data_IF_704445694308
#
_entry.id   IF_704445694308
#
_cell.length_a   1.000
_cell.length_b   1.000
_cell.length_c   1.000
_cell.angle_alpha   90.00
_cell.angle_beta   90.00
_cell.angle_gamma   90.00
#
_symmetry.space_group_name_H-M   'P 1'
#
loop_
_entity.id
_entity.type
_entity.pdbx_description
1 polymer ?
#
# COMPACT_ATOMS: atom_id res chain seq x y z
N UNK A 1 43.27 0.93 1.34
CA UNK A 1 43.35 0.56 2.63
C UNK A 1 44.09 2.16 2.96
N UNK A 2 42.82 3.19 3.41
CA UNK A 2 41.99 3.34 4.33
C UNK A 2 42.15 4.83 4.69
N UNK A 3 41.35 5.56 5.51
CA UNK A 3 39.97 5.34 6.49
C UNK A 3 39.07 6.24 6.61
N UNK A 4 37.69 6.58 6.85
CA UNK A 4 36.95 7.32 6.57
C UNK A 4 37.48 7.73 7.77
N UNK A 5 37.08 9.38 8.44
CA UNK A 5 37.16 9.72 9.62
C UNK A 5 35.81 10.09 10.47
N UNK A 6 35.36 9.34 10.88
CA UNK A 6 34.27 9.75 12.26
C UNK A 6 34.17 10.85 12.78
N UNK A 7 33.61 11.82 12.60
CA UNK A 7 33.16 13.10 13.14
C UNK A 7 32.44 12.57 14.16
N UNK A 8 32.51 12.23 15.45
CA UNK A 8 31.85 12.07 16.75
C UNK A 8 32.04 13.47 17.59
N UNK A 9 30.71 13.81 17.80
CA UNK A 9 30.31 15.33 18.43
C UNK A 9 30.92 14.97 20.08
N UNK A 10 31.42 15.97 20.24
CA UNK A 10 31.71 16.22 22.10
C UNK A 10 30.16 16.39 22.56
N UNK A 11 29.75 16.04 23.85
CA UNK A 11 28.70 16.35 24.38
C UNK A 11 29.54 17.00 25.61
N UNK A 12 28.94 18.12 25.94
CA UNK A 12 29.65 19.18 26.13
C UNK A 12 29.23 18.69 28.08
N UNK A 13 30.64 19.56 28.34
CA UNK A 13 31.04 19.54 30.24
C UNK A 13 29.97 20.60 31.10
N UNK A 14 29.26 19.82 31.93
CA UNK A 14 28.49 20.36 33.16
C UNK A 14 29.34 20.17 33.98
N UNK A 15 30.27 21.26 34.64
CA UNK A 15 30.94 20.89 35.83
C UNK A 15 30.49 21.69 37.02
N UNK A 16 29.85 20.68 37.79
CA UNK A 16 29.52 20.34 39.23
C UNK A 16 31.04 20.61 40.17
N UNK A 17 30.63 21.97 40.95
CA UNK A 17 31.45 22.38 41.82
C UNK A 17 31.30 21.57 43.06
N UNK A 18 32.00 20.39 43.53
CA UNK A 18 32.01 19.77 44.74
C UNK A 18 33.24 19.51 45.43
N UNK A 19 33.05 20.03 46.58
CA UNK A 19 34.87 20.21 47.57
C UNK A 19 35.27 18.96 47.28
N UNK A 20 36.29 18.47 47.06
CA UNK A 20 37.20 17.57 47.60
C UNK A 20 37.56 17.65 49.05
N UNK A 21 36.70 16.34 49.54
CA UNK A 21 37.18 15.65 50.73
C UNK A 21 38.54 15.07 50.76
N UNK A 22 39.36 14.77 51.14
CA UNK A 22 40.38 13.86 50.89
C UNK A 22 40.09 12.55 51.65
N UNK A 23 39.92 12.14 50.29
CA UNK A 23 39.49 10.53 51.01
C UNK A 23 41.01 9.47 50.89
N UNK A 24 40.94 9.30 52.53
CA UNK A 24 41.71 8.31 52.75
C UNK A 24 42.06 7.19 51.59
N UNK A 25 43.04 7.08 50.96
CA UNK A 25 43.06 5.59 49.81
C UNK A 25 43.38 4.52 50.81
N UNK A 26 42.04 4.15 51.27
CA UNK A 26 42.20 2.55 51.49
C UNK A 26 43.00 2.10 50.67
N UNK A 27 43.97 1.12 51.01
CA UNK A 27 44.15 0.23 49.59
C UNK A 27 43.30 -0.87 50.00
N UNK A 28 42.24 -0.71 49.03
CA UNK A 28 41.81 -1.72 48.54
C UNK A 28 42.57 -2.87 47.59
N UNK A 29 43.27 -3.73 48.35
CA UNK A 29 43.63 -5.16 47.70
C UNK A 29 42.69 -5.81 46.74
N UNK A 30 43.01 -5.70 45.51
CA UNK A 30 41.99 -6.23 44.79
C UNK A 30 42.16 -7.56 44.32
N UNK A 31 41.26 -8.34 45.21
CA UNK A 31 41.82 -9.85 45.25
C UNK A 31 41.34 -10.24 43.45
N UNK A 32 42.22 -10.44 42.69
CA UNK A 32 42.61 -11.05 41.62
C UNK A 32 42.14 -12.45 41.53
N UNK A 33 40.70 -12.80 41.93
CA UNK A 33 40.11 -14.22 41.72
C UNK A 33 40.63 -14.77 40.78
N UNK A 34 41.66 -15.30 40.39
CA UNK A 34 41.92 -16.41 38.80
C UNK A 34 40.50 -16.76 38.38
N UNK A 35 40.86 -16.43 37.32
CA UNK A 35 39.03 -17.39 37.18
C UNK A 35 39.90 -18.87 36.41
N UNK A 36 39.21 -19.97 37.65
CA UNK A 36 38.94 -21.31 37.19
C UNK A 36 37.99 -21.31 36.48
N UNK A 37 38.21 -22.01 35.15
CA UNK A 37 37.16 -22.62 34.22
C UNK A 37 36.39 -23.51 34.95
N UNK A 38 34.69 -23.64 35.28
CA UNK A 38 33.80 -24.92 36.04
C UNK A 38 34.45 -26.15 35.29
N UNK A 39 35.20 -27.43 36.37
CA UNK A 39 35.45 -28.62 35.57
C UNK A 39 34.59 -28.91 35.46
N UNK A 40 34.46 -29.82 33.53
CA UNK A 40 33.35 -30.72 33.37
C UNK A 40 33.06 -31.53 34.15
N UNK A 41 31.28 -32.06 34.08
CA UNK A 41 31.26 -33.00 34.76
C UNK A 41 31.83 -34.66 34.30
N UNK A 42 32.21 -34.62 35.48
CA UNK A 42 32.56 -36.30 35.23
C UNK A 42 31.54 -37.26 34.90
N UNK A 43 31.97 -38.23 33.97
CA UNK A 43 31.08 -39.44 33.30
C UNK A 43 31.06 -40.15 34.70
N UNK A 44 29.85 -41.06 34.33
CA UNK A 44 29.72 -42.31 35.44
C UNK A 44 30.86 -43.04 35.03
N UNK A 45 30.97 -44.03 35.62
CA UNK A 45 32.39 -45.07 35.35
C UNK A 45 31.44 -46.32 34.71
N UNK A 46 32.27 -46.68 33.83
CA UNK A 46 31.28 -47.76 33.24
C UNK A 46 31.07 -49.32 33.33
N UNK A 47 31.69 -49.73 34.50
CA UNK A 47 32.05 -50.53 35.12
C UNK A 47 30.79 -50.75 36.31
N UNK A 48 29.57 -49.56 36.43
CA UNK A 48 28.95 -49.81 37.62
C UNK A 48 27.87 -50.55 37.66
N UNK A 49 28.24 -51.42 38.54
CA UNK A 49 27.06 -52.50 38.66
C UNK A 49 25.36 -52.19 39.06
N UNK A 50 24.66 -52.64 38.22
CA UNK A 50 23.32 -52.54 38.46
C UNK A 50 22.52 -51.56 40.06
N UNK A 51 23.03 -52.28 41.08
CA UNK A 51 22.48 -52.65 42.26
C UNK A 51 22.85 -51.52 42.29
N UNK A 52 23.90 -50.46 42.41
CA UNK A 52 24.33 -49.19 42.86
C UNK A 52 23.57 -48.23 42.40
N UNK A 53 22.57 -48.27 40.55
CA UNK A 53 21.59 -47.36 39.79
C UNK A 53 20.76 -46.67 40.88
N UNK A 54 19.93 -47.73 41.33
CA UNK A 54 19.15 -46.95 42.88
C UNK A 54 19.49 -45.74 43.76
N UNK A 55 20.82 -46.01 43.86
CA UNK A 55 21.30 -45.27 45.10
C UNK A 55 21.41 -43.41 44.63
N UNK A 56 21.67 -43.68 42.95
CA UNK A 56 22.06 -42.53 42.04
C UNK A 56 20.77 -41.55 42.09
N UNK A 57 20.54 -39.94 42.26
CA UNK A 57 18.81 -39.41 42.11
C UNK A 57 18.67 -39.69 40.14
N UNK A 58 17.49 -39.82 40.17
CA UNK A 58 16.92 -39.92 38.69
C UNK A 58 17.80 -39.22 37.76
N UNK A 59 17.80 -37.81 38.29
CA UNK A 59 18.50 -36.98 37.23
C UNK A 59 20.26 -37.54 36.53
N UNK A 60 20.71 -38.02 37.48
CA UNK A 60 22.07 -38.29 37.26
C UNK A 60 22.20 -39.98 36.98
N UNK A 61 21.52 -40.63 37.31
CA UNK A 61 21.60 -42.06 36.44
C UNK A 61 21.91 -42.06 35.11
N UNK A 62 22.40 -43.11 34.29
CA UNK A 62 22.90 -43.23 32.54
C UNK A 62 21.68 -43.51 32.23
N UNK A 63 20.17 -42.71 32.35
CA UNK A 63 19.42 -43.23 31.94
C UNK A 63 19.55 -41.70 30.68
N UNK A 64 18.57 -41.87 29.20
CA UNK A 64 18.96 -41.23 28.54
C UNK A 64 17.58 -40.24 29.12
N UNK A 65 17.69 -38.78 29.17
CA UNK A 65 16.81 -38.02 29.56
C UNK A 65 15.36 -38.15 28.95
N UNK A 66 14.54 -37.85 29.65
CA UNK A 66 13.14 -38.02 29.05
C UNK A 66 13.06 -37.10 27.69
N UNK A 67 13.41 -37.20 26.46
CA UNK A 67 12.93 -36.35 25.71
C UNK A 67 11.57 -35.31 26.21
N UNK A 68 11.57 -34.19 26.28
CA UNK A 68 10.73 -32.99 26.26
C UNK A 68 9.87 -32.98 24.98
N UNK A 69 8.43 -33.32 25.40
CA UNK A 69 7.29 -33.04 24.41
C UNK A 69 7.26 -31.75 24.32
N UNK A 70 7.68 -30.97 22.94
CA UNK A 70 7.83 -30.00 22.45
C UNK A 70 7.00 -29.82 21.47
N UNK A 71 5.62 -29.25 21.85
CA UNK A 71 4.37 -28.84 21.06
C UNK A 71 4.78 -28.30 19.77
N UNK A 72 4.48 -28.22 18.71
CA UNK A 72 4.64 -26.77 17.45
C UNK A 72 3.88 -25.89 18.12
N UNK A 73 4.23 -24.43 17.79
CA UNK A 73 3.43 -23.37 17.35
C UNK A 73 2.08 -23.66 17.01
N UNK A 74 0.79 -22.88 17.27
CA UNK A 74 -0.44 -23.02 16.63
C UNK A 74 0.17 -22.06 14.88
N UNK A 75 -0.97 -22.79 13.98
CA UNK A 75 -0.70 -22.30 12.30
C UNK A 75 -0.97 -21.16 12.78
N UNK A 76 0.04 -20.51 11.75
CA UNK A 76 0.48 -18.67 11.93
C UNK A 76 -0.38 -18.59 10.54
N UNK A 77 -1.58 -17.12 11.05
CA UNK A 77 -1.99 -16.33 10.15
C UNK A 77 -1.59 -16.11 8.89
N UNK A 78 -0.55 -15.75 8.68
CA UNK A 78 0.12 -15.53 7.28
C UNK A 78 1.31 -16.82 6.83
N UNK A 79 0.75 -18.00 7.49
CA UNK A 79 0.64 -19.27 6.34
C UNK A 79 -0.72 -19.19 5.65
N UNK A 80 -1.97 -18.60 6.60
CA UNK A 80 -3.19 -19.01 5.52
C UNK A 80 -3.27 -17.64 4.54
N UNK A 81 -2.82 -16.89 4.99
CA UNK A 81 -2.89 -15.40 3.80
C UNK A 81 -1.47 -14.76 4.11
N UNK A 82 -0.83 -14.86 2.79
CA UNK A 82 1.14 -14.57 2.73
C UNK A 82 0.40 -12.75 2.55
N UNK A 83 -0.46 -12.27 1.76
CA UNK A 83 -0.56 -11.01 1.43
C UNK A 83 -2.28 -10.74 1.68
N UNK A 84 -2.43 -9.94 2.74
CA UNK A 84 -3.75 -9.94 2.93
C UNK A 84 -4.63 -8.70 2.48
N UNK A 85 -3.81 -7.58 2.19
CA UNK A 85 -4.38 -6.66 1.39
C UNK A 85 -4.30 -6.52 -0.08
N UNK A 86 -3.79 -7.55 -0.60
CA UNK A 86 -4.10 -7.87 -2.06
C UNK A 86 -5.44 -8.98 -2.00
N UNK A 87 -5.42 -9.75 -1.02
CA UNK A 87 -6.71 -10.70 -0.69
C UNK A 87 -8.21 -9.56 -1.04
N UNK A 88 -8.00 -8.48 -0.14
CA UNK A 88 -8.75 -8.06 0.06
C UNK A 88 -9.11 -6.61 -0.70
N UNK A 89 -8.19 -6.23 -1.22
CA UNK A 89 -8.33 -5.46 -2.74
C UNK A 89 -9.26 -6.32 -3.77
N UNK A 90 -8.66 -8.17 -4.17
CA UNK A 90 -9.29 -8.58 -4.98
C UNK A 90 -10.64 -8.90 -4.63
N UNK A 91 -11.42 -9.37 -3.61
CA UNK A 91 -12.65 -9.56 -2.84
C UNK A 91 -13.49 -8.65 -3.63
N UNK A 92 -12.67 -7.01 -2.84
CA UNK A 92 -13.62 -5.57 -3.14
C UNK A 92 -13.59 -5.44 -4.68
N UNK A 93 -13.02 -5.65 -4.95
CA UNK A 93 -12.56 -5.36 -6.69
C UNK A 93 -13.91 -6.12 -7.65
N UNK A 94 -14.06 -7.81 -6.78
CA UNK A 94 -14.73 -8.74 -7.51
C UNK A 94 -15.85 -8.35 -7.02
N UNK A 95 -16.77 -7.67 -5.92
CA UNK A 95 -17.76 -6.81 -5.77
C UNK A 95 -18.19 -5.90 -6.82
N UNK A 96 -17.26 -4.93 -6.15
CA UNK A 96 -17.80 -3.79 -7.41
C UNK A 96 -17.69 -3.17 -8.43
N UNK A 97 -16.57 -4.32 -9.65
CA UNK A 97 -16.49 -4.51 -11.15
C UNK A 97 -17.15 -5.66 -11.05
N UNK A 98 -17.58 -6.40 -10.85
CA UNK A 98 -17.79 -8.04 -11.49
C UNK A 98 -16.98 -8.86 -12.78
N UNK A 99 -17.49 -7.61 -14.04
CA UNK A 99 -17.16 -7.28 -15.31
C UNK A 99 -15.92 -7.26 -15.83
N UNK A 100 -15.17 -6.67 -14.56
CA UNK A 100 -13.82 -6.04 -14.94
C UNK A 100 -13.69 -5.08 -15.88
N UNK A 101 -15.03 -4.67 -16.68
CA UNK A 101 -14.60 -3.79 -17.87
C UNK A 101 -14.47 -1.90 -17.38
N UNK A 102 -14.51 -1.65 -15.92
CA UNK A 102 -13.83 -0.45 -15.23
C UNK A 102 -12.55 -0.31 -15.20
N UNK A 103 -12.30 -1.30 -14.34
CA UNK A 103 -10.71 -1.62 -14.60
C UNK A 103 -10.19 -2.31 -15.73
N UNK A 104 -10.54 -2.62 -16.68
CA UNK A 104 -9.91 -2.43 -17.76
C UNK A 104 -10.24 -0.99 -18.79
N UNK A 105 -10.73 -0.28 -18.36
CA UNK A 105 -11.10 0.96 -19.32
C UNK A 105 -10.38 1.71 -18.53
N UNK A 106 -10.38 1.90 -17.15
CA UNK A 106 -8.91 2.95 -16.86
C UNK A 106 -7.53 2.25 -16.60
N UNK A 107 -6.93 0.64 -17.11
CA UNK A 107 -5.73 0.45 -17.37
C UNK A 107 -4.77 0.94 -18.53
N UNK A 108 -4.41 1.56 -18.70
CA UNK A 108 -3.59 2.55 -20.02
C UNK A 108 -2.19 1.45 -19.76
N UNK A 109 -2.15 0.45 -19.04
CA UNK A 109 -0.99 0.18 -18.93
C UNK A 109 -1.04 -1.04 -19.99
N UNK A 110 -2.31 -2.01 -19.63
CA UNK A 110 -2.38 -3.16 -20.79
C UNK A 110 -3.59 -2.97 -21.78
N UNK A 111 -4.50 -2.04 -21.68
CA UNK A 111 -5.10 -1.87 -22.88
C UNK A 111 -5.12 -0.80 -23.64
N UNK A 112 -5.00 -0.83 -24.84
CA UNK A 112 -4.73 0.08 -25.45
C UNK A 112 -6.03 1.28 -25.69
N UNK A 113 -7.44 0.54 -26.03
CA UNK A 113 -8.94 1.08 -26.14
C UNK A 113 -9.11 1.83 -24.72
N UNK A 114 -7.97 1.81 -23.61
CA UNK A 114 -8.48 2.44 -22.41
C UNK A 114 -8.48 3.82 -22.61
N UNK A 115 -9.06 4.54 -21.13
CA UNK A 115 -9.03 5.99 -21.43
C UNK A 115 -7.60 6.25 -21.12
N UNK A 116 -7.19 7.77 -21.96
CA UNK A 116 -6.21 8.56 -21.62
C UNK A 116 -6.04 9.82 -21.20
N UNK A 117 -5.24 10.39 -20.38
CA UNK A 117 -5.30 11.99 -20.27
C UNK A 117 -5.24 12.70 -21.45
N UNK A 118 -6.61 13.38 -21.60
CA UNK A 118 -6.84 14.21 -22.81
C UNK A 118 -7.86 13.98 -23.65
N UNK A 119 -8.38 12.74 -23.04
CA UNK A 119 -9.54 12.31 -23.55
C UNK A 119 -11.01 12.65 -23.10
N UNK A 120 -11.92 13.29 -23.50
CA UNK A 120 -13.28 13.73 -23.40
C UNK A 120 -13.81 12.79 -22.94
N UNK A 121 -14.69 12.46 -21.65
CA UNK A 121 -15.50 11.45 -20.90
C UNK A 121 -16.51 12.12 -20.37
N UNK A 122 -17.77 11.11 -20.76
CA UNK A 122 -18.76 11.50 -20.10
C UNK A 122 -19.33 10.60 -18.79
N UNK A 123 -19.66 10.61 -18.17
CA UNK A 123 -19.77 10.29 -16.69
C UNK A 123 -21.33 10.11 -15.99
N UNK A 124 -22.10 9.29 -16.16
CA UNK A 124 -23.36 8.53 -15.86
C UNK A 124 -23.43 8.56 -14.48
N UNK A 125 -23.95 9.15 -13.66
CA UNK A 125 -24.26 8.81 -11.81
C UNK A 125 -25.63 8.13 -11.85
N UNK A 126 -25.97 7.32 -10.89
CA UNK A 126 -27.00 6.88 -10.87
C UNK A 126 -28.01 8.10 -10.15
N UNK A 127 -27.55 9.15 -9.27
CA UNK A 127 -28.03 9.87 -8.98
C UNK A 127 -27.21 11.05 -9.27
N UNK A 128 -28.47 12.32 -9.88
CA UNK A 128 -27.80 13.66 -10.19
C UNK A 128 -27.57 13.52 -11.75
N UNK A 129 -26.86 14.83 -12.31
CA UNK A 129 -26.91 14.76 -13.83
C UNK A 129 -25.53 14.26 -13.95
N UNK A 130 -25.32 13.83 -15.82
CA UNK A 130 -24.07 13.47 -16.09
C UNK A 130 -23.38 14.38 -16.15
N UNK A 131 -21.89 14.27 -15.77
CA UNK A 131 -20.86 14.95 -15.95
C UNK A 131 -20.21 14.69 -17.30
N UNK A 132 -19.47 15.84 -17.81
CA UNK A 132 -19.01 15.31 -19.01
C UNK A 132 -17.61 16.78 -19.25
N UNK A 133 -16.10 15.62 -19.39
CA UNK A 133 -15.03 16.68 -19.22
C UNK A 133 -14.33 16.24 -19.80
N UNK A 134 -12.85 16.65 -20.25
CA UNK A 134 -11.52 16.37 -20.36
C UNK A 134 -10.91 15.63 -19.23
N UNK A 135 -10.10 14.36 -19.68
CA UNK A 135 -9.67 13.94 -18.11
C UNK A 135 -8.25 14.38 -18.42
N UNK A 136 -8.08 15.59 -16.85
CA UNK A 136 -6.65 15.92 -17.02
C UNK A 136 -6.05 14.83 -16.09
N UNK A 137 -6.37 14.01 -15.59
CA UNK A 137 -5.20 13.00 -14.85
C UNK A 137 -5.91 11.43 -14.22
N UNK A 138 -5.15 10.36 -14.37
CA UNK A 138 -5.82 8.97 -13.63
C UNK A 138 -5.19 8.37 -12.39
N UNK A 139 -5.30 8.56 -11.29
CA UNK A 139 -4.72 7.80 -10.36
C UNK A 139 -4.92 6.53 -10.20
N UNK A 140 -4.27 5.66 -10.45
CA UNK A 140 -4.00 4.40 -10.31
C UNK A 140 -3.52 3.93 -8.97
N UNK A 141 -4.70 3.70 -8.14
CA UNK A 141 -4.68 3.58 -6.63
C UNK A 141 -5.21 2.11 -6.11
N UNK A 142 -5.39 0.71 -6.96
CA UNK A 142 -6.19 0.06 -6.82
C UNK A 142 -7.80 0.51 -6.93
N UNK A 143 -8.52 -0.41 -5.82
CA UNK A 143 -9.63 0.16 -5.60
C UNK A 143 -10.16 1.57 -5.48
N UNK A 144 -9.01 2.46 -5.05
CA UNK A 144 -9.26 3.92 -4.92
C UNK A 144 -8.52 4.71 -6.05
N UNK A 145 -8.76 3.64 -7.38
CA UNK A 145 -8.35 4.55 -8.92
C UNK A 145 -9.64 5.64 -9.01
N UNK A 146 -8.97 6.87 -9.57
CA UNK A 146 -9.57 8.13 -9.49
C UNK A 146 -9.12 8.83 -10.79
N UNK A 147 -10.15 9.46 -11.40
CA UNK A 147 -9.77 10.66 -12.55
C UNK A 147 -10.35 11.65 -12.49
N UNK A 148 -9.38 13.26 -12.73
CA UNK A 148 -9.88 14.17 -12.35
C UNK A 148 -10.33 14.67 -14.21
N UNK A 149 -11.85 15.46 -14.16
CA UNK A 149 -12.50 15.90 -15.22
C UNK A 149 -11.95 17.62 -14.96
N UNK A 150 -12.25 17.84 -16.29
CA UNK A 150 -12.42 19.85 -16.01
C UNK A 150 -13.40 19.92 -17.26
N UNK A 151 -14.31 21.29 -17.09
CA UNK A 151 -15.25 21.35 -17.87
C UNK A 151 -15.10 22.89 -17.34
N UNK A 152 -15.75 23.75 -18.40
CA UNK A 152 -16.12 25.24 -18.24
C UNK A 152 -17.85 24.91 -18.35
N UNK A 153 -18.70 25.30 -16.89
CA UNK A 153 -19.87 25.33 -17.43
C UNK A 153 -20.57 26.55 -17.04
N UNK A 154 -21.24 27.43 -17.92
CA UNK A 154 -21.98 28.87 -17.86
C UNK A 154 -20.51 29.95 -17.58
N UNK A 155 -19.50 29.44 -17.98
CA UNK A 155 -18.26 30.61 -18.23
C UNK A 155 -17.37 29.93 -17.27
N UNK A 156 -17.78 29.31 -15.80
CA UNK A 156 -16.79 28.91 -14.72
C UNK A 156 -16.14 27.49 -14.89
N UNK A 157 -15.00 27.53 -14.51
CA UNK A 157 -14.36 26.60 -14.95
C UNK A 157 -14.77 25.53 -13.87
N UNK A 158 -15.01 24.14 -13.67
CA UNK A 158 -15.12 23.14 -12.87
C UNK A 158 -14.50 22.10 -13.32
N UNK A 159 -13.89 21.41 -11.99
CA UNK A 159 -13.29 20.25 -12.00
C UNK A 159 -13.79 19.11 -11.07
N UNK A 160 -14.06 18.05 -11.35
CA UNK A 160 -14.69 17.07 -10.45
C UNK A 160 -13.53 15.89 -10.59
N UNK A 161 -13.26 15.11 -9.67
CA UNK A 161 -12.38 14.11 -9.11
C UNK A 161 -13.33 12.89 -9.08
N UNK A 162 -13.71 11.60 -9.93
CA UNK A 162 -14.73 10.82 -9.80
C UNK A 162 -13.98 9.60 -9.32
N UNK A 163 -14.63 8.47 -8.42
CA UNK A 163 -13.52 7.42 -8.23
C UNK A 163 -14.35 6.16 -9.08
N UNK A 164 -13.72 4.93 -9.62
CA UNK A 164 -13.36 4.44 -10.99
C UNK A 164 -14.86 3.60 -10.49
N UNK A 165 -14.37 3.01 -9.54
CA UNK A 165 -15.12 1.71 -8.50
C UNK A 165 -16.09 2.36 -8.02
N UNK A 166 -16.70 3.09 -7.71
CA UNK A 166 -17.80 3.75 -6.76
C UNK A 166 -19.06 2.98 -7.37
N UNK A 167 -19.91 2.90 -6.57
CA UNK A 167 -21.03 2.29 -6.88
C UNK A 167 -22.21 3.14 -7.68
N UNK A 168 -22.06 4.89 -7.05
CA UNK A 168 -22.56 5.66 -7.68
C UNK A 168 -22.19 6.37 -9.03
N UNK A 169 -21.38 5.44 -9.71
CA UNK A 169 -21.31 5.68 -10.98
C UNK A 169 -21.82 4.59 -11.77
N UNK A 170 -22.08 4.80 -13.28
CA UNK A 170 -23.51 4.21 -13.45
C UNK A 170 -22.41 3.70 -14.62
N UNK A 171 -21.79 4.68 -15.52
CA UNK A 171 -21.29 4.16 -16.43
C UNK A 171 -20.50 5.29 -16.85
N UNK A 172 -19.21 5.20 -17.61
CA UNK A 172 -18.03 6.05 -17.82
C UNK A 172 -17.92 6.05 -19.81
N UNK A 173 -18.27 6.91 -20.17
CA UNK A 173 -18.17 6.42 -21.77
C UNK A 173 -17.03 7.18 -22.59
N UNK A 174 -16.24 6.78 -23.76
CA UNK A 174 -15.26 8.10 -23.82
C UNK A 174 -16.07 8.52 -25.29
N UNK A 175 -16.58 9.84 -25.08
CA UNK A 175 -17.10 10.91 -25.79
C UNK A 175 -16.45 10.89 -27.07
N UNK A 176 -15.22 11.21 -27.06
CA UNK A 176 -14.17 11.99 -27.82
C UNK A 176 -12.58 11.39 -27.67
N UNK A 177 -11.46 10.73 -28.06
CA UNK A 177 -10.92 10.81 -28.08
C UNK A 177 -9.12 11.83 -28.53
N UNK A 178 -8.51 11.90 -27.74
CA UNK A 178 -7.43 13.12 -28.13
C UNK A 178 -6.60 12.85 -29.61
N UNK A 179 -7.04 13.34 -30.44
CA UNK A 179 -5.80 12.95 -31.87
C UNK A 179 -4.69 12.75 -31.42
N UNK A 180 -4.03 13.16 -30.67
CA UNK A 180 -2.29 12.93 -30.39
C UNK A 180 -2.17 12.69 -29.55
N UNK A 181 -1.50 11.84 -28.85
CA UNK A 181 -1.18 11.27 -27.46
C UNK A 181 -0.38 12.14 -26.76
N UNK A 182 -1.23 12.70 -25.45
CA UNK A 182 -0.61 14.24 -24.83
C UNK A 182 0.73 13.15 -24.27
N UNK A 183 2.03 14.60 -24.09
CA UNK A 183 3.48 13.65 -23.36
C UNK A 183 3.25 13.52 -22.50
N UNK A 184 2.38 14.53 -21.34
CA UNK A 184 2.69 14.40 -20.27
C UNK A 184 1.58 13.40 -19.45
N UNK A 185 1.52 12.75 -18.27
CA UNK A 185 0.31 12.20 -17.71
C UNK A 185 -0.40 12.80 -17.41
N UNK A 186 -0.24 14.47 -16.41
CA UNK A 186 -1.17 14.96 -15.77
C UNK A 186 -1.00 16.50 -16.79
N UNK A 187 -2.31 16.60 -17.07
CA UNK A 187 -2.54 17.88 -18.19
C UNK A 187 -3.47 18.97 -17.48
N UNK A 188 -2.40 19.39 -15.75
CA UNK A 188 -3.37 20.26 -15.38
C UNK A 188 -2.34 22.06 -15.86
N UNK A 189 -1.95 22.11 -16.74
CA UNK A 189 -1.81 23.24 -17.51
C UNK A 189 -2.79 23.46 -18.49
N UNK A 190 -4.31 22.76 -18.59
CA UNK A 190 -4.99 23.11 -19.10
C UNK A 190 -5.81 23.99 -18.33
N UNK A 191 -5.77 24.61 -16.76
CA UNK A 191 -5.89 24.97 -16.55
C UNK A 191 -5.54 26.87 -16.97
N UNK A 192 -4.66 27.00 -17.73
CA UNK A 192 -4.28 28.05 -18.34
C UNK A 192 -5.62 28.46 -19.24
N UNK A 193 -6.00 29.80 -19.87
CA UNK A 193 -6.98 30.41 -20.72
C UNK A 193 -6.16 29.52 -21.90
N UNK A 194 -4.85 29.85 -22.86
CA UNK A 194 -3.95 29.43 -23.76
C UNK A 194 -4.39 27.82 -23.83
N UNK A 195 -4.69 27.20 -22.82
CA UNK A 195 -4.49 25.61 -23.40
C UNK A 195 -6.13 24.81 -22.68
N UNK A 196 -6.98 25.72 -22.38
CA UNK A 196 -7.73 25.28 -21.76
C UNK A 196 -8.90 24.70 -22.83
N UNK A 197 -9.59 23.27 -22.56
CA UNK A 197 -10.45 23.29 -23.81
C UNK A 197 -11.80 24.09 -23.53
N UNK A 198 -12.24 24.59 -22.85
CA UNK A 198 -13.36 25.45 -22.57
C UNK A 198 -14.67 24.26 -22.37
N UNK A 199 -15.65 24.73 -22.59
CA UNK A 199 -16.76 24.18 -22.77
C UNK A 199 -16.74 22.91 -23.54
N UNK A 200 -16.93 21.68 -23.29
CA UNK A 200 -17.26 20.24 -24.13
C UNK A 200 -18.97 20.37 -24.42
N UNK A 201 -19.38 20.65 -24.09
CA UNK A 201 -21.13 20.37 -24.54
C UNK A 201 -21.04 20.14 -25.63
N UNK A 202 -20.81 20.92 -26.54
CA UNK A 202 -21.13 21.09 -28.21
C UNK A 202 -20.58 19.23 -28.74
N UNK A 203 -19.51 18.76 -27.77
CA UNK A 203 -19.04 17.98 -28.25
C UNK A 203 -19.67 16.55 -27.96
N UNK A 204 -20.25 16.58 -26.85
CA UNK A 204 -21.01 15.50 -26.27
C UNK A 204 -22.44 15.72 -26.33
N UNK A 205 -22.49 16.80 -26.85
CA UNK A 205 -24.37 16.68 -27.85
C UNK A 205 -24.32 16.00 -29.30
N UNK A 206 -23.04 16.18 -29.88
CA UNK A 206 -22.82 15.59 -31.17
C UNK A 206 -22.99 14.02 -30.52
N UNK A 207 -22.16 13.71 -30.19
CA UNK A 207 -21.99 12.49 -29.91
C UNK A 207 -23.29 11.52 -29.44
N UNK A 208 -23.92 12.19 -28.18
CA UNK A 208 -25.74 11.74 -28.21
C UNK A 208 -26.05 11.72 -29.24
N UNK A 209 -26.43 12.92 -30.08
CA UNK A 209 -27.04 12.86 -31.49
C UNK A 209 -26.22 11.16 -32.45
N UNK A 210 -25.33 11.18 -32.81
CA UNK A 210 -24.31 10.42 -33.63
C UNK A 210 -24.71 9.21 -32.82
N UNK A 211 -25.11 8.65 -31.33
CA UNK A 211 -25.23 7.74 -30.32
C UNK A 211 -26.85 7.18 -30.81
N UNK A 212 -27.64 8.16 -30.60
CA UNK A 212 -29.02 7.76 -30.41
C UNK A 212 -29.58 7.65 -31.96
N UNK A 213 -29.23 8.17 -33.21
CA UNK A 213 -29.00 7.74 -34.72
C UNK A 213 -28.46 6.10 -35.01
N UNK A 214 -27.42 5.53 -34.33
CA UNK A 214 -27.09 4.77 -34.92
C UNK A 214 -28.17 3.40 -33.72
N UNK A 215 -28.28 3.94 -32.66
CA UNK A 215 -29.16 2.86 -31.57
C UNK A 215 -30.38 2.87 -32.47
N UNK A 216 -31.05 3.52 -33.02
CA UNK A 216 -32.34 3.48 -33.25
C UNK A 216 -33.76 3.80 -32.56
N UNK A 217 -32.79 4.30 -31.10
CA UNK A 217 -33.92 4.81 -30.18
C UNK A 217 -34.60 6.29 -30.34
N UNK A 218 -35.14 6.24 -31.30
CA UNK A 218 -36.15 7.74 -31.07
C UNK A 218 -36.36 8.45 -30.09
N UNK A 219 -35.55 9.65 -29.26
CA UNK A 219 -36.17 10.29 -28.14
C UNK A 219 -37.25 10.70 -28.20
N UNK A 220 -38.44 9.79 -27.25
CA UNK A 220 -39.73 10.29 -27.26
C UNK A 220 -39.83 11.84 -26.82
N UNK A 221 -39.33 12.66 -27.51
CA UNK A 221 -39.81 14.03 -27.33
C UNK A 221 -40.80 14.23 -28.13
N UNK A 222 -42.39 14.49 -27.74
CA UNK A 222 -43.14 15.09 -28.12
C UNK A 222 -44.65 14.46 -28.40
N UNK A 223 -45.48 14.50 -27.00
CA UNK A 223 -46.78 14.05 -27.31
C UNK A 223 -46.86 15.26 -26.57
N UNK A 224 -46.75 16.15 -25.84
CA UNK A 224 -47.63 17.63 -25.06
C UNK A 224 -49.17 17.53 -26.11
N UNK A 225 -49.85 17.20 -24.11
CA UNK A 225 -50.90 17.67 -24.27
C UNK A 225 -51.55 19.31 -23.94
#
# INVERSE_FOLDING_TARGET
MASLSQLTRQLGCIRSLAKSQPFISLQARTISTAYSAKPEPAPLPTNLPKQFLSQIPDRFRPHEPKKLKIYPPPPSARAACKDPIAAVTESQLGQLDPTGERKALFDYRRNPRSVKPGDILRVTFKNGDPFSGVCLSIKLCGIDTSFLLRNELTKVGVEMSVKVFSPNVESVEIVQRTEKRKRRARLYYMRQPKHDMRSVENIVSNYLRQKSAVTGQRSSRGKKR
#
